data_IF_445908561349
#
_entry.id   IF_445908561349
#
_cell.length_a   1.000
_cell.length_b   1.000
_cell.length_c   1.000
_cell.angle_alpha   90.00
_cell.angle_beta   90.00
_cell.angle_gamma   90.00
#
_symmetry.space_group_name_H-M   'P 1'
#
loop_
_entity.id
_entity.type
_entity.pdbx_description
1 polymer ?
#
# COMPACT_ATOMS: atom_id res chain seq x y z
N UNK A 1 20.36 -36.01 1.44
CA UNK A 1 19.33 -35.96 0.32
C UNK A 1 19.61 -34.72 0.04
N UNK A 2 20.49 -34.26 -1.22
CA UNK A 2 20.51 -33.19 -2.12
C UNK A 2 19.40 -32.68 -2.75
N UNK A 3 17.77 -32.14 -2.05
CA UNK A 3 17.06 -31.35 -2.59
C UNK A 3 17.53 -30.45 -3.69
N UNK A 4 17.37 -31.03 -5.18
CA UNK A 4 18.10 -30.68 -6.24
C UNK A 4 16.78 -29.04 -6.08
N UNK A 5 17.38 -28.08 -5.87
CA UNK A 5 16.49 -26.88 -6.19
C UNK A 5 16.25 -26.66 -7.13
N UNK A 6 14.73 -26.96 -7.45
CA UNK A 6 13.93 -26.94 -8.48
C UNK A 6 13.91 -25.25 -9.42
N UNK A 7 14.91 -25.31 -10.32
CA UNK A 7 15.35 -24.04 -11.06
C UNK A 7 13.75 -23.84 -11.85
N UNK A 8 13.12 -22.93 -12.65
CA UNK A 8 12.39 -22.31 -13.19
C UNK A 8 12.47 -21.19 -13.79
N UNK A 9 12.36 -20.93 -15.05
CA UNK A 9 12.48 -19.60 -16.18
C UNK A 9 11.75 -18.97 -16.38
N UNK A 10 11.69 -17.53 -16.72
CA UNK A 10 10.36 -16.41 -17.55
C UNK A 10 11.26 -15.92 -18.36
N UNK A 11 10.44 -14.87 -18.86
CA UNK A 11 10.85 -13.12 -19.40
C UNK A 11 10.81 -12.37 -18.23
N UNK A 12 9.45 -12.36 -17.68
CA UNK A 12 9.39 -11.13 -16.71
C UNK A 12 8.64 -11.73 -15.67
N UNK A 13 9.39 -11.78 -14.49
CA UNK A 13 8.52 -12.05 -12.82
C UNK A 13 8.47 -10.48 -12.39
N UNK A 14 7.39 -10.50 -12.26
CA UNK A 14 6.83 -9.29 -11.78
C UNK A 14 6.17 -9.51 -10.14
N UNK A 15 6.43 -8.79 -9.01
CA UNK A 15 6.27 -8.77 -7.29
C UNK A 15 5.75 -7.98 -6.98
N UNK A 16 4.02 -8.75 -6.48
CA UNK A 16 3.09 -8.15 -5.91
C UNK A 16 1.95 -7.86 -7.37
N UNK A 17 0.91 -7.90 -7.14
CA UNK A 17 0.00 -8.86 -7.80
C UNK A 17 -1.49 -7.16 -7.62
N UNK A 18 -1.05 -6.13 -7.27
CA UNK A 18 -1.48 -4.66 -6.75
C UNK A 18 -1.70 -4.30 -8.31
N UNK A 19 -2.71 -3.27 -8.24
CA UNK A 19 -2.59 -1.93 -9.97
C UNK A 19 -1.76 -2.17 -10.72
N UNK A 20 -0.41 -1.65 -10.05
CA UNK A 20 0.61 -1.67 -10.98
C UNK A 20 1.24 -3.02 -11.65
N UNK A 21 1.29 -3.76 -10.59
CA UNK A 21 2.27 -5.47 -11.10
C UNK A 21 1.03 -5.88 -12.32
N UNK A 22 -0.46 -5.87 -12.35
CA UNK A 22 -1.22 -6.18 -12.91
C UNK A 22 -1.56 -5.57 -14.28
N UNK A 23 -1.48 -4.30 -14.48
CA UNK A 23 -1.27 -3.28 -15.26
C UNK A 23 -0.07 -3.78 -16.27
N UNK A 24 1.48 -3.86 -15.54
CA UNK A 24 2.31 -4.64 -16.23
C UNK A 24 2.29 -5.75 -16.77
N UNK A 25 2.01 -6.25 -16.25
CA UNK A 25 1.45 -8.10 -16.44
C UNK A 25 1.10 -7.71 -17.68
N UNK A 26 -0.25 -7.33 -17.78
CA UNK A 26 -1.44 -7.22 -18.61
C UNK A 26 -0.81 -6.78 -19.94
N UNK A 27 0.18 -5.51 -19.65
CA UNK A 27 1.03 -4.80 -20.80
C UNK A 27 2.09 -5.61 -21.89
N UNK A 28 2.77 -6.49 -20.70
CA UNK A 28 3.92 -7.71 -21.16
C UNK A 28 3.44 -8.06 -22.17
N UNK A 29 2.12 -8.70 -21.63
CA UNK A 29 1.39 -9.98 -22.84
C UNK A 29 1.14 -9.42 -24.08
N UNK A 30 0.04 -8.43 -23.58
CA UNK A 30 -0.37 -7.62 -25.13
C UNK A 30 1.00 -6.95 -25.96
N UNK A 31 1.91 -6.75 -25.56
CA UNK A 31 3.20 -6.64 -26.29
C UNK A 31 4.19 -7.96 -26.74
N UNK A 32 3.84 -9.35 -26.31
CA UNK A 32 3.99 -10.39 -27.05
C UNK A 32 5.20 -11.21 -26.00
N UNK A 33 5.21 -10.46 -24.94
CA UNK A 33 6.38 -11.59 -24.34
C UNK A 33 5.27 -12.84 -23.37
N UNK A 34 6.19 -13.78 -23.53
CA UNK A 34 5.43 -14.88 -23.91
C UNK A 34 5.38 -15.54 -22.29
N UNK A 35 6.82 -15.51 -21.82
CA UNK A 35 6.94 -15.82 -20.16
C UNK A 35 6.58 -14.38 -19.15
N UNK A 36 5.36 -14.06 -18.85
CA UNK A 36 5.07 -13.01 -17.54
C UNK A 36 4.06 -13.59 -16.49
N UNK A 37 5.15 -14.10 -15.18
CA UNK A 37 5.04 -14.31 -14.00
C UNK A 37 4.63 -13.43 -13.06
N UNK A 38 3.13 -13.49 -12.62
CA UNK A 38 3.07 -12.56 -11.26
C UNK A 38 3.02 -13.34 -10.21
N UNK A 39 3.85 -13.15 -9.42
CA UNK A 39 4.45 -13.11 -7.32
C UNK A 39 3.53 -12.48 -6.74
N UNK A 40 2.76 -13.08 -6.07
CA UNK A 40 1.45 -13.09 -4.56
C UNK A 40 1.88 -13.87 -3.91
N UNK A 41 2.14 -13.23 -2.35
CA UNK A 41 2.06 -13.66 -1.44
C UNK A 41 0.73 -14.12 -0.76
N UNK A 42 -0.18 -13.09 -1.34
CA UNK A 42 -1.78 -13.62 -0.49
C UNK A 42 -2.21 -14.87 -1.28
N UNK A 43 -3.43 -14.96 -0.69
CA UNK A 43 -4.36 -15.78 -1.20
C UNK A 43 -5.30 -15.55 -2.40
N UNK A 44 -5.21 -14.42 -2.35
CA UNK A 44 -6.06 -13.59 -3.86
C UNK A 44 -5.09 -12.48 -4.14
N UNK A 45 -5.30 -12.23 -5.16
CA UNK A 45 -5.02 -11.42 -6.37
C UNK A 45 -5.50 -10.02 -6.16
N UNK A 46 -5.05 -8.96 -6.47
CA UNK A 46 -5.43 -7.69 -6.47
C UNK A 46 -4.98 -6.56 -5.91
N UNK A 47 -4.55 -6.55 -4.79
CA UNK A 47 -3.27 -6.34 -3.64
C UNK A 47 -4.62 -5.10 -2.80
N UNK A 48 -4.33 -3.84 -2.54
CA UNK A 48 -5.00 -3.02 -1.49
C UNK A 48 -6.62 -2.76 -1.62
N UNK A 49 -6.70 -2.44 -3.20
CA UNK A 49 -8.34 -2.38 -3.62
C UNK A 49 -9.11 -3.74 -2.60
N UNK A 50 -8.54 -4.96 -2.66
CA UNK A 50 -9.75 -5.71 -2.23
C UNK A 50 -10.06 -5.32 -1.22
N UNK A 51 -9.39 -4.49 -0.51
CA UNK A 51 -10.05 -4.59 1.15
C UNK A 51 -10.57 -2.77 1.58
N UNK A 52 -10.76 -2.00 0.06
CA UNK A 52 -11.23 -1.32 0.27
C UNK A 52 -12.63 -0.82 -0.21
N UNK A 53 -13.73 -1.15 0.54
CA UNK A 53 -14.66 -1.44 0.33
C UNK A 53 -15.62 -0.14 -0.04
N UNK A 54 -15.30 0.89 -0.32
CA UNK A 54 -16.01 2.16 -1.01
C UNK A 54 -15.87 2.55 -2.39
N UNK A 55 -16.45 3.46 -3.05
CA UNK A 55 -15.64 3.95 -4.15
C UNK A 55 -15.18 5.49 -4.08
N UNK A 56 -14.31 6.21 -4.80
CA UNK A 56 -14.17 5.76 -6.33
C UNK A 56 -12.71 5.02 -6.62
N UNK A 57 -13.11 3.84 -7.94
CA UNK A 57 -12.15 3.31 -8.34
C UNK A 57 -12.33 3.27 -9.89
N UNK A 58 -11.33 2.64 -10.46
CA UNK A 58 -11.74 2.46 -11.75
C UNK A 58 -11.90 3.42 -13.27
N UNK A 59 -12.46 4.91 -12.37
CA UNK A 59 -12.43 5.78 -13.33
C UNK A 59 -11.42 5.83 -14.94
N UNK A 60 -10.40 6.06 -14.65
CA UNK A 60 -9.21 6.06 -15.27
C UNK A 60 -9.03 4.89 -16.42
N UNK A 61 -9.38 3.99 -15.35
CA UNK A 61 -8.87 2.78 -16.41
C UNK A 61 -9.85 1.88 -17.08
N UNK A 62 -11.15 2.06 -16.89
CA UNK A 62 -12.55 1.41 -16.94
C UNK A 62 -13.36 2.42 -17.34
N UNK A 63 -13.41 4.09 -17.70
CA UNK A 63 -14.29 4.97 -17.09
C UNK A 63 -15.48 4.48 -16.92
N UNK A 64 -15.26 3.49 -15.14
CA UNK A 64 -16.43 3.06 -14.42
C UNK A 64 -16.07 3.42 -12.99
N UNK A 65 -17.40 4.09 -12.27
CA UNK A 65 -17.03 3.99 -10.63
C UNK A 65 -17.35 2.29 -9.98
N UNK A 66 -16.46 2.01 -9.77
CA UNK A 66 -16.30 0.71 -8.94
C UNK A 66 -15.65 1.33 -7.38
N UNK A 67 -16.28 -0.13 -6.90
CA UNK A 67 -15.60 -0.40 -4.98
C UNK A 67 -14.57 -1.09 -5.13
N UNK A 68 -13.52 -0.54 -4.24
CA UNK A 68 -11.98 -1.20 -4.45
C UNK A 68 -12.04 -3.22 -4.87
N UNK A 69 -13.43 -3.70 -4.17
CA UNK A 69 -13.41 -4.73 -4.55
C UNK A 69 -13.58 -5.62 -5.99
N UNK A 70 -14.56 -4.74 -6.75
CA UNK A 70 -15.50 -4.86 -7.61
C UNK A 70 -13.69 -4.36 -9.11
N UNK A 71 -13.21 -3.51 -8.38
CA UNK A 71 -12.15 -2.91 -9.03
C UNK A 71 -11.27 -4.21 -9.30
N UNK A 72 -10.39 -4.25 -7.70
CA UNK A 72 -9.25 -5.75 -7.90
C UNK A 72 -9.56 -6.70 -8.57
N UNK A 73 -10.95 -7.29 -8.37
CA UNK A 73 -11.40 -8.67 -9.33
C UNK A 73 -11.21 -8.29 -11.07
N UNK A 74 -11.88 -7.08 -11.68
CA UNK A 74 -11.45 -6.49 -12.79
C UNK A 74 -10.12 -6.56 -13.05
N UNK A 75 -9.53 -5.58 -12.68
CA UNK A 75 -7.65 -5.83 -12.99
C UNK A 75 -7.36 -6.88 -13.29
N UNK A 76 -7.46 -7.87 -12.18
CA UNK A 76 -7.28 -9.74 -12.14
C UNK A 76 -8.08 -10.35 -13.38
N UNK A 77 -9.10 -10.21 -13.35
CA UNK A 77 -9.91 -10.52 -15.02
C UNK A 77 -9.09 -10.09 -16.22
N UNK A 78 -8.88 -9.11 -16.20
CA UNK A 78 -7.92 -8.13 -17.19
C UNK A 78 -6.64 -9.02 -17.57
N UNK A 79 -5.86 -9.11 -16.44
CA UNK A 79 -4.83 -10.10 -16.85
C UNK A 79 -4.74 -11.49 -16.84
N UNK A 80 -5.36 -12.12 -16.27
CA UNK A 80 -6.06 -13.49 -16.89
C UNK A 80 -6.28 -13.47 -17.92
N UNK A 81 -7.06 -12.63 -18.84
CA UNK A 81 -7.26 -13.08 -19.81
C UNK A 81 -6.43 -12.37 -20.92
N UNK A 82 -5.50 -11.75 -20.76
CA UNK A 82 -3.88 -11.74 -21.19
C UNK A 82 -3.21 -12.70 -21.21
N UNK A 83 -3.46 -13.42 -20.20
CA UNK A 83 -2.92 -14.55 -20.29
C UNK A 83 -1.55 -15.17 -19.25
N UNK A 84 -1.57 -13.96 -18.41
CA UNK A 84 -0.66 -13.76 -17.22
C UNK A 84 -1.14 -14.69 -16.17
N UNK A 85 0.25 -15.72 -15.87
CA UNK A 85 0.47 -16.65 -15.16
C UNK A 85 0.53 -15.61 -13.55
N UNK A 86 -0.46 -15.57 -12.96
CA UNK A 86 -0.37 -15.31 -11.32
C UNK A 86 -0.46 -16.32 -10.02
N UNK A 87 0.41 -16.32 -9.37
CA UNK A 87 1.04 -17.36 -8.84
C UNK A 87 0.74 -17.20 -7.44
N UNK A 88 -0.51 -17.20 -6.58
CA UNK A 88 -0.61 -16.80 -5.51
C UNK A 88 0.21 -17.82 -4.24
N UNK A 89 0.05 -17.33 -3.13
CA UNK A 89 0.71 -17.96 -1.69
C UNK A 89 2.16 -17.89 -1.97
N UNK A 90 2.93 -17.08 -3.02
CA UNK A 90 3.98 -17.40 -3.06
C UNK A 90 4.93 -16.07 -2.60
N UNK A 91 5.70 -16.43 -1.65
CA UNK A 91 6.50 -15.13 -1.49
C UNK A 91 8.06 -15.26 -1.50
N UNK A 92 8.48 -14.17 -2.39
CA UNK A 92 9.73 -13.42 -2.67
C UNK A 92 10.66 -13.50 -1.36
N UNK A 93 11.56 -14.47 -1.10
CA UNK A 93 12.03 -14.09 0.06
C UNK A 93 13.83 -13.73 -0.51
N UNK A 94 14.56 -13.13 -1.35
CA UNK A 94 15.60 -13.14 -1.79
C UNK A 94 15.87 -12.30 -3.40
N UNK A 95 16.14 -11.07 -3.26
CA UNK A 95 16.43 -10.61 -4.84
C UNK A 95 18.09 -11.16 -5.06
N UNK A 96 18.65 -11.95 -5.78
CA UNK A 96 20.21 -12.06 -6.20
C UNK A 96 20.22 -11.65 -7.61
N UNK A 97 21.23 -11.14 -8.04
CA UNK A 97 22.17 -10.85 -9.28
C UNK A 97 21.45 -11.77 -10.29
N UNK A 98 21.57 -11.09 -11.72
CA UNK A 98 21.06 -11.96 -12.39
C UNK A 98 19.68 -12.57 -12.64
N UNK A 99 18.96 -11.83 -11.75
CA UNK A 99 17.55 -12.38 -12.14
C UNK A 99 16.93 -13.45 -11.47
N UNK A 100 18.06 -13.60 -10.55
CA UNK A 100 17.47 -15.42 -9.45
C UNK A 100 16.95 -14.37 -8.66
N UNK A 101 15.64 -15.15 -8.43
CA UNK A 101 14.59 -14.65 -7.19
C UNK A 101 14.19 -16.64 -6.43
N UNK A 102 14.90 -16.15 -4.67
CA UNK A 102 14.08 -17.31 -3.94
C UNK A 102 12.97 -17.05 -3.89
N UNK A 103 12.14 -18.12 -4.03
CA UNK A 103 10.79 -17.88 -3.71
C UNK A 103 10.36 -19.56 -3.13
N UNK A 104 9.08 -19.13 -1.83
CA UNK A 104 8.67 -19.87 -1.25
C UNK A 104 7.02 -19.85 -1.19
N UNK A 105 6.90 -20.98 -1.18
CA UNK A 105 4.97 -21.85 -1.86
C UNK A 105 4.50 -22.87 -1.33
N UNK A 106 3.52 -22.69 -0.81
CA UNK A 106 2.91 -23.88 -0.36
C UNK A 106 3.79 -25.37 -0.86
N UNK A 107 4.29 -25.57 -2.10
CA UNK A 107 4.78 -26.65 -2.67
C UNK A 107 6.32 -26.92 -2.54
N UNK A 108 7.33 -25.54 -1.41
CA UNK A 108 8.42 -25.28 -1.08
C UNK A 108 9.44 -24.73 -1.34
N UNK A 109 10.39 -24.37 -1.34
CA UNK A 109 11.37 -23.40 -2.10
C UNK A 109 11.52 -23.69 -2.95
N UNK A 110 11.89 -22.37 -3.90
CA UNK A 110 12.50 -23.09 -5.40
C UNK A 110 12.97 -21.45 -5.54
N UNK A 111 13.93 -21.75 -6.66
CA UNK A 111 14.06 -20.03 -7.17
C UNK A 111 13.85 -20.40 -8.67
N UNK A 112 13.36 -19.31 -9.03
CA UNK A 112 13.27 -18.41 -10.19
C UNK A 112 13.90 -17.52 -10.64
N UNK A 113 14.17 -17.39 -11.99
CA UNK A 113 15.46 -16.42 -13.00
C UNK A 113 14.60 -16.07 -13.77
N UNK A 114 14.47 -14.49 -14.14
CA UNK A 114 13.89 -13.75 -14.71
C UNK A 114 14.60 -13.13 -15.79
N UNK A 115 14.64 -13.40 -17.53
CA UNK A 115 15.37 -11.80 -17.44
C UNK A 115 15.36 -10.17 -17.34
N UNK A 116 14.10 -10.09 -17.21
CA UNK A 116 13.69 -8.66 -15.72
C UNK A 116 12.61 -8.99 -14.67
N UNK A 117 12.89 -8.04 -14.10
CA UNK A 117 12.29 -8.48 -12.70
C UNK A 117 11.33 -6.87 -12.24
N UNK A 118 10.10 -7.18 -12.17
CA UNK A 118 9.76 -5.92 -11.58
C UNK A 118 9.22 -5.67 -10.57
N UNK A 119 9.28 -5.01 -9.45
CA UNK A 119 9.08 -4.68 -8.54
C UNK A 119 7.94 -3.73 -8.30
N UNK A 120 6.70 -4.33 -7.74
CA UNK A 120 5.49 -3.90 -7.40
C UNK A 120 4.83 -4.20 -6.14
N UNK A 121 5.92 -4.01 -5.25
CA UNK A 121 5.26 -4.46 -3.74
C UNK A 121 4.03 -3.17 -3.34
N UNK A 122 4.11 -1.79 -3.64
CA UNK A 122 3.61 -0.70 -3.14
C UNK A 122 4.22 -0.52 -1.93
N UNK A 123 3.27 0.09 -0.40
CA UNK A 123 2.93 0.54 0.34
C UNK A 123 2.49 0.12 1.54
N UNK A 124 2.80 0.05 3.15
CA UNK A 124 2.19 0.11 4.31
C UNK A 124 2.14 1.07 4.88
N UNK A 125 0.91 0.88 5.84
CA UNK A 125 0.73 2.57 6.36
C UNK A 125 2.33 2.00 8.06
N UNK A 126 2.26 3.13 8.29
CA UNK A 126 3.50 3.10 9.93
C UNK A 126 2.86 2.33 10.72
N UNK A 127 3.10 1.52 11.12
CA UNK A 127 2.43 0.71 12.26
C UNK A 127 3.30 1.80 13.49
N UNK A 128 2.24 1.51 14.88
CA UNK A 128 2.24 2.38 15.56
C UNK A 128 3.73 2.53 16.18
N UNK A 129 4.27 1.46 16.03
CA UNK A 129 6.18 1.54 16.72
C UNK A 129 7.10 2.08 16.11
N UNK A 130 7.25 2.53 14.96
CA UNK A 130 7.53 4.12 14.28
C UNK A 130 6.77 5.25 14.40
N UNK A 131 5.49 5.26 14.98
CA UNK A 131 5.35 6.81 15.11
C UNK A 131 5.71 6.73 16.33
N UNK A 132 6.58 6.03 17.15
CA UNK A 132 6.83 6.57 18.45
C UNK A 132 5.83 6.81 19.66
N UNK A 133 4.84 6.36 19.73
CA UNK A 133 3.22 6.59 20.53
C UNK A 133 3.26 5.17 21.34
N UNK A 134 3.80 6.22 23.02
CA UNK A 134 3.70 5.08 23.82
C UNK A 134 2.65 4.55 24.47
N UNK A 135 2.56 4.09 25.92
CA UNK A 135 1.78 3.25 26.31
C UNK A 135 1.42 1.93 26.18
N UNK A 136 0.15 1.56 26.61
CA UNK A 136 0.17 0.11 26.98
C UNK A 136 -0.10 -0.74 25.30
N UNK A 137 0.52 -1.62 25.26
CA UNK A 137 0.24 -2.48 24.22
C UNK A 137 -0.99 -3.59 23.56
N UNK A 138 -2.10 -2.58 24.22
CA UNK A 138 -3.69 -3.89 24.27
C UNK A 138 -3.81 -4.30 23.23
N UNK A 139 -5.09 -4.69 23.12
CA UNK A 139 -5.72 -5.24 21.98
C UNK A 139 -7.03 -3.86 21.61
N UNK A 140 -6.77 -3.57 20.30
CA UNK A 140 -7.84 -2.44 19.64
C UNK A 140 -7.05 -1.73 19.18
N UNK A 141 -5.80 -1.49 19.00
CA UNK A 141 -4.78 -0.72 17.70
C UNK A 141 -4.34 -1.68 16.33
N UNK A 142 -4.71 -0.96 15.78
CA UNK A 142 -4.35 -1.05 14.59
C UNK A 142 -4.33 0.18 13.67
N UNK A 143 -4.00 0.12 11.99
CA UNK A 143 -3.98 0.71 10.95
C UNK A 143 -5.38 0.24 9.83
N UNK A 144 -5.32 1.17 9.11
CA UNK A 144 -6.65 1.58 8.19
C UNK A 144 -6.58 -0.03 7.33
N UNK A 145 -5.66 0.04 6.68
CA UNK A 145 -5.36 -1.37 6.23
C UNK A 145 -5.90 -2.24 7.08
N UNK A 146 -5.46 -2.66 8.31
CA UNK A 146 -5.80 -3.93 9.22
C UNK A 146 -7.29 -3.77 9.24
N UNK A 147 -7.59 -2.50 9.56
CA UNK A 147 -9.14 -2.35 9.96
C UNK A 147 -9.71 -2.93 8.85
N UNK A 148 -9.66 -2.11 7.62
CA UNK A 148 -10.73 -2.76 6.50
C UNK A 148 -9.99 -4.36 5.98
N UNK A 149 -9.00 -4.91 6.15
CA UNK A 149 -9.00 -6.17 5.69
C UNK A 149 -9.82 -6.94 6.94
N UNK A 150 -9.94 -6.88 8.35
CA UNK A 150 -10.85 -7.08 9.26
C UNK A 150 -12.14 -7.44 8.96
N UNK A 151 -12.52 -5.70 8.47
CA UNK A 151 -13.74 -5.97 8.34
C UNK A 151 -14.55 -6.58 6.93
N UNK A 152 -13.72 -6.61 5.55
CA UNK A 152 -14.08 -6.52 4.40
C UNK A 152 -13.85 -8.29 3.65
N UNK A 153 -12.33 -8.54 4.36
CA UNK A 153 -12.09 -9.85 4.13
C UNK A 153 -12.04 -11.21 5.36
N UNK A 154 -12.55 -10.48 6.57
CA UNK A 154 -12.27 -11.77 7.42
C UNK A 154 -13.79 -11.25 8.27
N UNK A 155 -14.49 -10.70 8.29
CA UNK A 155 -16.02 -10.12 8.90
C UNK A 155 -16.06 -10.00 10.41
N UNK A 156 -14.76 -9.25 10.36
CA UNK A 156 -14.21 -9.00 12.22
C UNK A 156 -14.24 -7.55 12.27
N UNK A 157 -14.47 -7.30 13.66
CA UNK A 157 -14.89 -5.72 13.98
C UNK A 157 -13.59 -5.75 15.20
N UNK A 158 -12.66 -4.97 15.01
CA UNK A 158 -11.59 -5.05 16.00
C UNK A 158 -11.94 -4.22 17.32
N UNK A 159 -13.08 -3.06 17.04
CA UNK A 159 -13.94 -2.36 18.29
C UNK A 159 -14.82 -1.76 17.93
N UNK A 160 -15.62 -0.77 18.33
CA UNK A 160 -17.02 -0.17 18.81
C UNK A 160 -16.42 1.41 18.53
N UNK A 161 -15.89 2.03 19.02
CA UNK A 161 -15.36 3.41 20.05
C UNK A 161 -14.35 3.95 19.43
N UNK A 162 -13.29 3.74 18.58
CA UNK A 162 -11.70 4.06 18.40
C UNK A 162 -11.86 5.58 18.28
N UNK A 163 -10.93 6.01 18.82
CA UNK A 163 -10.16 7.18 18.22
C UNK A 163 -9.12 7.19 17.01
N UNK A 164 -9.44 8.32 16.01
CA UNK A 164 -8.74 8.26 14.26
C UNK A 164 -7.90 9.10 14.82
N UNK A 165 -6.59 8.40 13.90
CA UNK A 165 -5.16 9.62 14.48
C UNK A 165 -4.68 9.73 12.99
N UNK A 166 -5.02 10.86 12.35
CA UNK A 166 -4.65 11.44 11.08
C UNK A 166 -5.95 12.19 10.59
N UNK A 167 -5.64 13.30 9.61
CA UNK A 167 -6.63 13.50 8.61
C UNK A 167 -6.31 13.51 7.04
N UNK A 168 -5.49 12.77 6.58
CA UNK A 168 -5.25 12.02 5.29
C UNK A 168 -6.45 11.59 4.72
N UNK A 169 -6.80 11.47 3.23
CA UNK A 169 -7.55 11.12 2.20
C UNK A 169 -7.86 9.78 2.97
N UNK A 170 -7.11 8.76 3.20
CA UNK A 170 -7.15 7.26 3.76
C UNK A 170 -8.18 7.43 5.02
N UNK A 171 -8.05 8.52 5.74
CA UNK A 171 -8.38 8.23 7.33
C UNK A 171 -10.27 8.63 7.00
N UNK A 172 -10.72 9.17 5.65
CA UNK A 172 -11.81 9.45 5.52
C UNK A 172 -12.37 8.02 4.62
N UNK A 173 -11.68 7.34 3.94
CA UNK A 173 -12.11 5.98 3.88
C UNK A 173 -11.86 5.18 5.14
N UNK A 174 -11.14 5.41 6.19
CA UNK A 174 -11.36 4.41 7.60
C UNK A 174 -12.76 5.04 7.96
N UNK A 175 -13.11 6.30 8.13
CA UNK A 175 -14.57 6.97 8.65
C UNK A 175 -15.57 6.07 7.79
N UNK A 176 -15.59 6.03 6.31
CA UNK A 176 -16.56 4.90 5.51
C UNK A 176 -16.57 3.70 6.08
N UNK A 177 -15.02 3.00 6.61
CA UNK A 177 -15.05 1.67 6.74
C UNK A 177 -16.17 1.70 8.33
N UNK A 178 -15.63 2.63 8.78
CA UNK A 178 -16.48 2.38 10.31
C UNK A 178 -17.91 3.03 10.21
N UNK A 179 -18.51 2.86 9.55
CA UNK A 179 -19.70 3.31 9.01
C UNK A 179 -20.46 2.19 8.55
N UNK A 180 -19.57 1.86 7.65
CA UNK A 180 -20.36 0.11 7.50
C UNK A 180 -20.21 -0.87 8.70
N UNK A 181 -19.44 -0.70 9.30
CA UNK A 181 -19.02 -2.08 10.19
C UNK A 181 -19.86 -1.86 11.42
N UNK A 182 -20.82 -0.52 11.45
CA UNK A 182 -21.40 0.18 12.72
C UNK A 182 -20.61 0.18 13.50
N UNK A 183 -19.33 0.89 13.48
CA UNK A 183 -18.55 1.34 14.65
C UNK A 183 -18.41 3.11 14.74
N UNK A 184 -18.29 3.49 15.56
CA UNK A 184 -18.67 4.96 16.10
C UNK A 184 -17.53 5.41 16.71
N UNK A 185 -16.37 6.44 15.84
CA UNK A 185 -15.48 6.79 16.57
C UNK A 185 -15.62 7.99 16.79
N UNK A 186 -14.65 7.89 18.23
CA UNK A 186 -15.35 9.39 19.15
C UNK A 186 -14.43 10.85 19.12
N UNK A 187 -13.40 10.07 18.45
CA UNK A 187 -12.88 11.47 17.75
C UNK A 187 -11.69 11.45 16.51
N UNK A 188 -11.55 12.24 15.73
CA UNK A 188 -10.39 12.04 15.24
C UNK A 188 -9.19 12.99 15.67
N UNK A 189 -8.03 12.81 15.30
CA UNK A 189 -7.02 14.14 15.90
C UNK A 189 -6.28 13.93 14.76
N UNK A 190 -5.68 15.55 15.11
CA UNK A 190 -4.35 16.35 14.02
C UNK A 190 -3.83 16.78 14.43
N UNK A 191 -2.39 16.75 14.71
CA UNK A 191 -1.32 17.20 15.29
C UNK A 191 -1.25 18.87 14.43
N UNK A 192 -1.43 19.00 13.79
CA UNK A 192 -1.34 19.95 12.56
C UNK A 192 -2.53 21.26 12.37
N UNK A 193 -2.20 22.43 12.80
CA UNK A 193 -3.70 23.61 12.47
C UNK A 193 -4.35 23.63 11.25
N UNK A 194 -4.07 22.26 10.62
CA UNK A 194 -5.09 22.86 9.40
C UNK A 194 -4.99 20.66 8.94
N UNK A 195 -6.44 20.48 8.18
CA UNK A 195 -6.42 18.93 8.11
C UNK A 195 -5.61 18.68 7.08
N UNK A 196 -4.92 17.55 6.59
CA UNK A 196 -4.39 17.07 5.98
C UNK A 196 -4.97 17.49 4.25
N UNK A 197 -6.28 17.18 4.02
CA UNK A 197 -7.36 17.22 2.93
C UNK A 197 -7.75 18.59 3.08
N UNK A 198 -8.12 18.89 1.66
CA UNK A 198 -9.30 20.08 1.15
C UNK A 198 -10.44 20.43 1.84
N UNK A 199 -11.07 21.33 2.18
CA UNK A 199 -12.56 21.90 1.94
C UNK A 199 -13.15 21.07 0.37
N UNK A 200 -13.83 20.13 0.59
CA UNK A 200 -15.06 19.95 1.03
C UNK A 200 -14.56 18.32 2.01
N UNK A 201 -13.83 17.65 2.03
CA UNK A 201 -13.61 16.33 2.38
C UNK A 201 -13.90 16.70 4.06
N UNK A 202 -12.90 17.29 4.18
CA UNK A 202 -13.03 17.22 6.08
C UNK A 202 -14.29 17.48 6.90
N UNK A 203 -15.06 17.96 5.69
CA UNK A 203 -16.78 18.08 6.27
C UNK A 203 -17.31 17.16 6.40
N UNK A 204 -16.73 15.73 5.75
CA UNK A 204 -17.47 14.63 6.28
C UNK A 204 -17.17 13.92 7.60
N UNK A 205 -16.20 14.76 8.26
CA UNK A 205 -16.08 13.86 10.26
C UNK A 205 -17.66 15.10 10.62
N UNK A 206 -17.86 15.86 10.53
CA UNK A 206 -19.72 16.47 10.85
C UNK A 206 -20.67 15.44 10.10
N UNK A 207 -20.53 15.35 8.71
CA UNK A 207 -21.42 14.61 8.35
C UNK A 207 -21.76 12.91 9.21
N UNK A 208 -20.43 12.39 9.79
CA UNK A 208 -20.51 11.35 10.09
C UNK A 208 -20.57 11.50 11.84
N UNK A 209 -20.57 12.88 12.25
CA UNK A 209 -20.57 13.14 13.50
C UNK A 209 -19.52 12.54 14.39
N UNK A 210 -18.51 12.69 13.84
CA UNK A 210 -17.18 12.59 14.34
C UNK A 210 -16.35 13.67 14.55
N UNK A 211 -16.21 14.22 15.81
CA UNK A 211 -15.75 15.33 16.11
C UNK A 211 -14.03 15.28 15.69
N UNK A 212 -13.75 16.61 15.37
CA UNK A 212 -12.36 16.87 14.72
C UNK A 212 -11.78 17.74 15.85
N UNK A 213 -10.53 17.44 16.43
CA UNK A 213 -9.79 17.76 17.00
C UNK A 213 -8.31 18.22 16.56
N UNK A 214 -7.73 19.47 16.41
CA UNK A 214 -6.73 19.66 15.31
C UNK A 214 -5.82 20.21 16.66
N UNK A 215 -4.48 20.31 16.32
CA UNK A 215 -4.00 21.32 17.25
C UNK A 215 -3.34 20.06 18.31
N UNK A 216 -3.89 18.83 17.93
CA UNK A 216 -3.97 17.42 19.36
C UNK A 216 -3.79 16.35 19.01
N UNK A 217 -2.64 16.13 19.62
CA UNK A 217 -1.70 14.63 19.48
C UNK A 217 -1.93 13.58 20.52
N UNK A 218 -1.79 12.58 20.55
CA UNK A 218 -2.31 11.01 21.19
C UNK A 218 -0.71 11.34 21.76
N UNK A 219 -0.70 11.61 23.30
CA UNK A 219 -0.24 11.06 24.47
C UNK A 219 0.47 9.80 24.57
N UNK A 220 -0.45 8.77 25.12
CA UNK A 220 -0.73 7.56 25.83
C UNK A 220 -1.88 6.89 25.25
N UNK A 221 -1.59 6.00 25.62
CA UNK A 221 -2.85 4.78 25.31
C UNK A 221 -2.52 3.91 26.43
N UNK A 222 -4.11 4.05 27.23
CA UNK A 222 -4.15 3.45 28.66
C UNK A 222 -5.11 1.98 27.99
N UNK A 223 -5.36 0.86 29.10
CA UNK A 223 -5.97 -0.25 29.22
C UNK A 223 -4.87 -1.05 29.49
N UNK A 224 -5.12 -2.40 29.67
CA UNK A 224 -4.58 -3.50 30.12
C UNK A 224 -4.53 -4.79 28.64
N UNK A 225 -5.63 -5.60 28.46
CA UNK A 225 -5.96 -6.41 27.67
C UNK A 225 -6.42 -5.89 26.88
N UNK A 226 -7.36 -4.86 26.95
CA UNK A 226 -7.63 -3.94 25.63
C UNK A 226 -7.35 -2.26 26.03
N UNK A 227 -7.61 -1.66 24.93
CA UNK A 227 -7.84 -0.24 24.98
C UNK A 227 -8.58 -0.01 25.70
N UNK A 228 -8.59 0.85 26.81
CA UNK A 228 -9.82 1.56 27.65
C UNK A 228 -10.09 3.03 27.01
N UNK A 229 -8.92 4.06 26.78
CA UNK A 229 -8.71 5.28 27.08
C UNK A 229 -7.77 5.53 25.97
N UNK A 230 -7.26 7.19 25.51
CA UNK A 230 -6.35 7.35 25.20
C UNK A 230 -5.80 8.75 25.80
N UNK A 231 -4.55 9.68 26.56
CA UNK A 231 -4.44 10.46 26.98
C UNK A 231 -3.61 11.28 25.45
N UNK A 232 -4.77 12.98 25.26
CA UNK A 232 -4.24 13.55 23.87
C UNK A 232 -3.98 15.26 24.77
N UNK A 233 -3.11 15.88 24.33
CA UNK A 233 -2.47 17.01 24.51
C UNK A 233 -2.87 17.96 23.50
N UNK A 234 -3.13 19.09 23.58
CA UNK A 234 -3.11 20.27 22.72
C UNK A 234 -2.63 21.07 22.38
N UNK A 235 -2.11 21.92 21.89
CA UNK A 235 -1.11 23.40 21.16
C UNK A 235 -0.71 23.47 22.99
N UNK A 236 -1.36 24.01 23.89
CA UNK A 236 -0.96 24.13 24.92
C UNK A 236 -0.58 23.23 25.80
N UNK A 237 0.10 21.99 25.90
CA UNK A 237 -0.06 21.43 26.55
C UNK A 237 -0.17 20.57 27.66
N UNK A 238 -1.85 21.15 27.41
CA UNK A 238 -3.11 20.53 28.47
C UNK A 238 -3.20 19.06 28.04
N UNK A 239 -2.94 18.20 28.84
CA UNK A 239 -3.21 16.47 28.99
C UNK A 239 -4.75 16.36 29.20
N UNK A 240 -6.25 15.42 28.35
CA UNK A 240 -7.00 15.39 28.98
C UNK A 240 -6.99 13.55 28.47
N UNK A 241 -8.22 12.85 28.92
CA UNK A 241 -8.17 12.18 28.32
C UNK A 241 -9.54 11.17 27.63
N UNK A 242 -9.66 10.81 26.61
CA UNK A 242 -10.82 10.33 25.49
C UNK A 242 -11.04 8.73 25.86
N UNK A 243 -12.11 7.77 26.61
CA UNK A 243 -12.63 6.69 26.70
C UNK A 243 -12.84 6.48 25.39
N UNK A 244 -12.38 5.35 24.98
CA UNK A 244 -12.38 4.77 23.93
C UNK A 244 -12.14 3.01 23.88
N UNK A 245 -12.65 2.41 22.98
CA UNK A 245 -12.31 0.88 22.48
C UNK A 245 -11.15 0.39 21.82
N UNK A 246 -10.33 1.75 21.14
CA UNK A 246 -9.44 1.57 20.07
C UNK A 246 -8.99 2.65 19.77
N UNK A 247 -7.68 2.08 19.43
CA UNK A 247 -6.85 3.53 17.91
C UNK A 247 -6.54 3.06 16.91
N UNK A 248 -7.28 3.69 16.17
CA UNK A 248 -7.12 3.73 14.61
C UNK A 248 -6.01 4.70 13.66
N UNK A 249 -4.56 4.32 13.61
CA UNK A 249 -3.86 4.84 13.03
C UNK A 249 -3.81 5.26 11.64
N UNK A 250 -3.76 6.24 10.85
CA UNK A 250 -4.07 6.83 9.32
C UNK A 250 -3.13 7.18 8.67
N UNK A 251 -2.54 7.00 7.43
CA UNK A 251 -1.64 7.46 6.44
C UNK A 251 -0.43 7.42 7.43
N UNK A 252 0.60 8.19 6.50
CA UNK A 252 1.77 8.12 7.19
C UNK A 252 2.42 6.35 5.85
N UNK A 253 2.73 6.52 5.26
CA UNK A 253 3.05 4.92 4.04
C UNK A 253 4.53 5.37 4.27
N UNK A 254 4.87 4.29 4.06
CA UNK A 254 6.49 3.61 3.71
C UNK A 254 6.09 2.84 2.72
N UNK A 255 7.10 2.66 1.90
CA UNK A 255 7.09 2.00 0.84
C UNK A 255 7.19 0.53 1.45
N UNK A 256 7.24 -0.63 0.47
CA UNK A 256 7.31 -2.11 1.49
C UNK A 256 8.59 -2.52 0.34
N UNK A 257 9.77 -2.04 0.46
CA UNK A 257 10.82 -2.26 0.27
C UNK A 257 11.74 -3.26 1.19
N UNK A 258 11.41 -4.03 2.33
CA UNK A 258 12.04 -4.53 3.02
C UNK A 258 13.04 -5.59 2.18
N UNK A 259 12.55 -6.45 0.98
CA UNK A 259 13.35 -7.09 -0.13
C UNK A 259 14.33 -6.11 -0.57
N UNK A 260 14.23 -4.99 -1.16
CA UNK A 260 15.73 -4.13 -1.59
C UNK A 260 16.43 -3.86 -0.63
N UNK A 261 15.97 -3.51 0.35
CA UNK A 261 17.03 -2.75 1.66
C UNK A 261 18.26 -3.91 2.42
N UNK A 262 17.51 -5.23 2.09
CA UNK A 262 18.70 -6.70 1.84
C UNK A 262 18.91 -7.32 0.75
N UNK A 263 18.98 -6.78 0.05
CA UNK A 263 19.95 -7.06 -1.20
C UNK A 263 20.69 -6.34 -1.69
N UNK A 264 20.92 -6.48 -2.90
CA UNK A 264 22.10 -5.84 -3.70
C UNK A 264 22.16 -4.07 -4.25
N UNK A 265 20.27 -3.84 -4.68
CA UNK A 265 20.20 -3.04 -5.07
C UNK A 265 20.26 -1.79 -4.08
N UNK A 266 20.56 -0.46 -4.81
CA UNK A 266 20.14 0.41 -4.34
C UNK A 266 19.38 1.29 -3.64
N UNK A 267 19.30 1.62 -2.25
CA UNK A 267 17.97 2.15 -1.34
C UNK A 267 18.17 3.38 -1.17
N UNK A 268 16.99 3.95 -1.34
CA UNK A 268 17.45 5.77 -0.73
C UNK A 268 16.80 5.40 0.51
N UNK A 269 17.47 6.22 1.88
CA UNK A 269 17.34 5.93 2.81
C UNK A 269 15.96 7.26 3.50
N UNK A 270 15.85 8.11 2.51
CA UNK A 270 15.45 8.90 2.91
C UNK A 270 13.89 8.92 3.05
N UNK A 271 13.16 8.31 1.49
CA UNK A 271 12.05 7.74 0.70
C UNK A 271 11.85 6.56 1.52
N UNK A 272 12.94 5.71 1.34
CA UNK A 272 12.70 4.07 2.16
C UNK A 272 12.43 3.32 0.61
N UNK A 273 12.62 4.06 -0.87
CA UNK A 273 12.48 3.50 -2.06
C UNK A 273 13.62 2.93 -2.53
N UNK A 274 13.40 1.69 -3.56
CA UNK A 274 14.55 1.31 -4.25
C UNK A 274 14.85 3.11 -5.37
N UNK A 275 16.22 2.85 -5.66
CA UNK A 275 16.79 4.12 -6.19
C UNK A 275 16.19 3.84 -8.06
N UNK A 276 15.83 4.61 -8.53
CA UNK A 276 15.02 4.35 -10.04
C UNK A 276 15.76 5.30 -11.13
N UNK A 277 16.32 4.96 -12.47
CA UNK A 277 16.01 6.11 -13.42
C UNK A 277 14.91 6.09 -13.61
N UNK A 278 14.94 7.40 -14.86
CA UNK A 278 13.82 7.75 -16.01
C UNK A 278 13.02 7.02 -16.25
N UNK A 279 13.38 5.65 -16.81
CA UNK A 279 12.74 4.21 -17.39
C UNK A 279 12.70 3.51 -16.06
N UNK A 280 12.53 3.69 -15.33
CA UNK A 280 12.14 2.58 -13.60
C UNK A 280 12.61 1.53 -13.38
N UNK A 281 14.03 1.52 -13.78
CA UNK A 281 15.47 0.62 -13.49
C UNK A 281 15.63 1.08 -12.66
N UNK A 282 16.48 0.17 -11.64
CA UNK A 282 17.01 -0.20 -10.34
C UNK A 282 18.69 -0.21 -10.57
N UNK A 283 19.12 -0.03 -9.82
CA UNK A 283 21.13 0.23 -9.75
C UNK A 283 21.29 -1.04 -10.35
N UNK A 284 20.42 -2.22 -10.60
CA UNK A 284 20.93 -3.69 -11.29
C UNK A 284 19.69 -3.67 -12.37
N UNK A 285 20.44 -3.28 -14.20
CA UNK A 285 19.19 -2.85 -15.17
C UNK A 285 18.57 -4.34 -15.04
N UNK A 286 18.68 -5.08 -14.20
CA UNK A 286 17.50 -6.53 -14.57
C UNK A 286 16.80 -6.25 -13.77
N UNK A 287 16.39 -5.18 -12.84
CA UNK A 287 15.28 -4.87 -11.73
C UNK A 287 14.74 -3.59 -12.02
N UNK A 288 13.48 -3.38 -11.98
CA UNK A 288 12.43 -2.14 -12.53
C UNK A 288 11.57 -1.95 -11.22
N UNK A 289 11.35 -0.68 -10.85
CA UNK A 289 10.62 -0.35 -9.79
C UNK A 289 8.93 0.26 -10.41
N UNK A 290 7.92 0.01 -9.80
CA UNK A 290 6.90 0.77 -10.44
C UNK A 290 5.87 0.46 -9.27
N UNK A 291 4.98 1.96 -9.57
CA UNK A 291 4.11 1.72 -8.38
C UNK A 291 4.29 2.69 -6.93
N UNK A 292 3.50 2.14 -5.74
CA UNK A 292 3.92 2.88 -4.52
C UNK A 292 5.25 2.83 -4.37
N UNK A 293 5.77 1.62 -4.32
CA UNK A 293 6.98 1.36 -4.15
C UNK A 293 8.31 2.05 -4.48
N UNK A 294 8.06 3.11 -5.26
CA UNK A 294 8.93 4.01 -5.82
C UNK A 294 7.88 5.56 -5.33
N UNK A 295 8.69 6.29 -4.25
CA UNK A 295 8.31 7.38 -3.70
C UNK A 295 9.10 8.58 -4.65
N UNK A 296 8.55 9.85 -5.06
CA UNK A 296 9.23 10.85 -5.17
C UNK A 296 9.70 11.60 -4.07
N UNK A 297 10.40 12.06 -4.34
CA UNK A 297 11.72 13.18 -2.79
C UNK A 297 10.29 14.12 -2.88
N UNK A 298 10.62 14.73 -1.47
CA UNK A 298 9.37 15.56 -0.86
C UNK A 298 9.57 16.75 -1.91
N UNK A 299 11.14 17.22 -2.50
CA UNK A 299 10.87 18.14 -3.43
C UNK A 299 10.27 18.02 -5.10
N UNK A 300 10.45 17.09 -5.37
CA UNK A 300 9.76 16.33 -6.95
C UNK A 300 8.06 16.03 -6.71
N UNK A 301 7.44 15.69 -5.45
CA UNK A 301 6.05 15.17 -5.31
C UNK A 301 4.94 16.26 -6.06
N UNK A 302 4.11 16.05 -6.50
CA UNK A 302 3.40 17.13 -6.84
C UNK A 302 1.76 16.95 -5.78
N UNK A 303 1.79 18.20 -4.80
CA UNK A 303 0.88 17.91 -4.42
C UNK A 303 -0.51 17.72 -5.17
N UNK A 304 -1.31 16.13 -4.76
CA UNK A 304 -2.81 16.12 -5.12
C UNK A 304 -3.45 17.25 -4.95
N UNK A 305 -4.82 17.55 -5.70
CA UNK A 305 -5.56 18.07 -5.10
C UNK A 305 -6.98 18.06 -4.54
N UNK A 306 -6.83 17.19 -3.64
CA UNK A 306 -7.12 17.20 -2.18
C UNK A 306 -6.18 17.20 -1.12
N UNK A 307 -4.77 17.66 -1.11
CA UNK A 307 -4.21 18.27 -0.17
C UNK A 307 -3.63 19.58 -0.05
N UNK A 308 -3.37 19.97 1.03
CA UNK A 308 -2.92 21.10 1.31
C UNK A 308 -1.68 21.20 1.17
N UNK A 309 -0.98 22.07 0.54
CA UNK A 309 0.80 22.41 -0.07
C UNK A 309 1.35 22.36 1.16
N UNK A 310 1.02 22.88 2.31
CA UNK A 310 1.62 22.61 3.22
C UNK A 310 1.70 21.35 4.15
N UNK A 311 0.77 20.49 3.79
CA UNK A 311 0.41 19.27 5.00
C UNK A 311 0.80 18.23 4.27
N UNK A 312 1.54 18.28 2.99
CA UNK A 312 1.67 17.29 2.28
C UNK A 312 2.06 15.96 2.40
N UNK A 313 1.82 14.73 2.86
CA UNK A 313 2.56 14.14 4.02
C UNK A 313 3.15 13.46 2.79
N UNK A 314 4.25 12.01 3.27
CA UNK A 314 4.10 11.32 2.13
C UNK A 314 3.61 10.71 1.40
N UNK A 315 3.61 11.40 -0.67
CA UNK A 315 2.40 11.17 -1.25
C UNK A 315 2.57 9.64 -1.76
N UNK A 316 1.37 8.97 -1.75
CA UNK A 316 0.98 7.57 -2.28
C UNK A 316 -0.27 8.19 -3.54
N UNK A 317 0.25 7.07 -4.28
CA UNK A 317 -0.22 7.30 -5.73
C UNK A 317 -1.85 6.52 -5.82
N UNK A 318 -2.83 7.22 -6.47
CA UNK A 318 -4.19 6.47 -6.12
C UNK A 318 -3.88 4.74 -7.22
N UNK A 319 -5.10 4.31 -7.28
CA UNK A 319 -4.71 2.85 -8.01
C UNK A 319 -4.88 3.52 -9.45
N UNK A 320 -5.13 4.32 -9.64
CA UNK A 320 -5.20 4.72 -11.36
C UNK A 320 -3.75 4.61 -11.65
N UNK A 321 -3.48 6.09 -11.02
CA UNK A 321 -1.55 6.39 -11.02
C UNK A 321 -1.12 5.18 -10.79
N UNK A 322 -1.49 4.49 -10.50
CA UNK A 322 -0.17 3.20 -9.74
C UNK A 322 -0.13 1.74 -11.26
N UNK A 323 -1.38 2.07 -12.01
CA UNK A 323 -1.85 1.37 -13.14
C UNK A 323 -1.17 1.84 -14.09
N UNK A 324 -1.26 3.54 -14.48
CA UNK A 324 -0.54 4.14 -15.59
C UNK A 324 0.70 4.16 -15.12
N UNK A 325 1.70 3.58 -13.56
CA UNK A 325 3.06 3.96 -13.77
C UNK A 325 3.72 2.40 -14.15
N UNK A 326 2.60 0.99 -13.71
CA UNK A 326 2.88 -0.13 -14.56
C UNK A 326 2.95 -0.23 -15.59
N UNK A 327 1.92 0.15 -16.23
CA UNK A 327 2.03 0.18 -18.02
C UNK A 327 3.35 1.52 -18.45
N UNK A 328 3.40 2.03 -17.98
CA UNK A 328 4.75 3.29 -18.34
C UNK A 328 5.91 2.37 -18.24
N UNK A 329 6.25 1.50 -16.91
CA UNK A 329 7.17 0.50 -16.80
C UNK A 329 7.74 -0.73 -17.57
N UNK A 330 6.31 -1.21 -17.98
CA UNK A 330 6.13 -2.35 -18.97
C UNK A 330 6.24 -1.91 -20.17
N UNK A 331 6.27 -0.97 -20.52
CA UNK A 331 7.14 -0.63 -22.69
C UNK A 331 8.31 -0.20 -22.41
N UNK A 332 8.99 0.38 -21.44
CA UNK A 332 10.35 0.44 -21.00
C UNK A 332 10.93 -1.38 -20.99
N UNK A 333 10.64 -1.86 -20.27
CA UNK A 333 11.23 -3.34 -20.11
C UNK A 333 10.39 -4.28 -21.20
N UNK A 334 9.60 -3.89 -21.99
CA UNK A 334 9.31 -4.21 -23.68
C UNK A 334 10.49 -4.04 -24.37
N UNK A 335 10.60 -2.93 -24.37
CA UNK A 335 11.49 -1.95 -24.98
C UNK A 335 13.41 -2.51 -24.91
N UNK A 336 13.45 -2.72 -23.56
CA UNK A 336 14.43 -3.32 -23.18
C UNK A 336 14.71 -4.53 -23.90
N UNK A 337 13.97 -5.21 -23.70
CA UNK A 337 14.07 -7.26 -24.37
C UNK A 337 13.84 -7.02 -25.44
N UNK A 338 13.72 -6.17 -26.35
CA UNK A 338 14.35 -6.17 -27.49
C UNK A 338 15.38 -5.20 -27.72
N UNK A 339 16.15 -4.92 -26.81
CA UNK A 339 17.60 -4.35 -27.23
C UNK A 339 16.91 -3.02 -27.99
N UNK A 340 16.00 -2.13 -27.44
CA UNK A 340 15.69 -0.76 -27.94
C UNK A 340 15.79 0.07 -26.94
N UNK A 341 15.92 -0.06 -25.66
CA UNK A 341 15.85 0.88 -24.60
C UNK A 341 17.25 1.89 -24.70
N UNK A 342 17.75 3.05 -24.63
CA UNK A 342 19.08 3.07 -23.95
C UNK A 342 19.85 3.14 -23.19
#
# INVERSE_FOLDING_TARGET
MTDTEKIENCDVAIIGSGPSGLAAATLLKQSGIQQVVVLERESEAGGIPRHCGHPPFGIREFQRVLTGPKYAKKIVETAQNAGVNITLKTTVTMLGTGGKLSIVSPEGAKVLIAKRILLATGTRETPRSARMVPGSRALGICTTGALQSMVYLKNQIPFRRPVVIGTEIVSFSALLTCRNAGIKPVAMLEEKRRPHVRWPIYELTRWFGVPLLLQTGIVNILGNERVEAVQISNENGKVREIVCDGVLFTGQYTPESSLVRVSHLEFDPETNSPVVDEFGRCSDPTYYAAGNVVQASRNQAKVPIFYTAENFPNPVDDAGQCWSQGRTTAKNIAKDLSGSLP
#
